data_IF_897498148278
#
_entry.id   IF_897498148278
#
_cell.length_a   1.000
_cell.length_b   1.000
_cell.length_c   1.000
_cell.angle_alpha   90.00
_cell.angle_beta   90.00
_cell.angle_gamma   90.00
#
_symmetry.space_group_name_H-M   'P 1'
#
loop_
_entity.id
_entity.type
_entity.pdbx_description
1 polymer ?
#
# COMPACT_ATOMS: atom_id res chain seq x y z
N UNK A 1 -7.33 16.03 4.51
CA UNK A 1 -7.16 14.66 4.25
C UNK A 1 -8.33 14.50 2.99
N UNK A 2 -8.04 13.80 1.63
CA UNK A 2 -8.60 13.17 1.20
C UNK A 2 -7.94 12.33 0.08
N UNK A 3 -8.48 10.88 -0.57
CA UNK A 3 -7.85 10.00 -0.92
C UNK A 3 -8.23 9.64 -2.09
N UNK A 4 -7.01 9.70 -2.90
CA UNK A 4 -7.17 9.69 -4.54
C UNK A 4 -6.21 8.67 -5.39
N UNK A 5 -6.53 7.83 -6.56
CA UNK A 5 -5.76 7.29 -7.38
C UNK A 5 -4.43 8.32 -7.52
N UNK A 6 -3.64 7.37 -7.61
CA UNK A 6 -2.19 7.95 -7.90
C UNK A 6 -1.98 8.27 -9.43
N UNK A 7 -1.35 9.42 -9.84
CA UNK A 7 -1.15 9.71 -11.02
C UNK A 7 0.47 9.70 -11.08
N UNK A 8 0.97 9.92 -12.70
CA UNK A 8 2.40 9.86 -12.74
C UNK A 8 3.04 11.12 -12.17
N UNK A 9 2.52 12.43 -12.44
CA UNK A 9 2.59 13.28 -11.13
C UNK A 9 2.50 13.69 -10.01
N UNK A 10 2.33 12.85 -9.56
CA UNK A 10 2.78 12.23 -7.78
C UNK A 10 4.06 11.56 -7.65
N UNK A 11 4.64 11.04 -8.56
CA UNK A 11 5.82 10.27 -8.11
C UNK A 11 6.64 10.95 -7.40
N UNK A 12 7.23 12.37 -7.80
CA UNK A 12 7.69 12.17 -6.29
C UNK A 12 7.49 12.67 -5.02
N UNK A 13 6.30 12.84 -4.90
CA UNK A 13 5.29 12.98 -3.28
C UNK A 13 5.18 11.83 -3.20
N UNK A 14 5.03 10.40 -3.53
CA UNK A 14 4.84 9.36 -2.96
C UNK A 14 6.33 8.84 -2.65
N UNK A 15 7.37 9.36 -3.82
CA UNK A 15 8.63 8.80 -3.37
C UNK A 15 9.43 9.10 -1.38
N UNK A 16 8.66 11.39 -1.52
CA UNK A 16 9.32 11.39 -0.56
C UNK A 16 8.61 11.04 0.70
N UNK A 17 7.33 10.53 0.69
CA UNK A 17 6.30 9.47 1.75
C UNK A 17 6.70 8.60 1.87
N UNK A 18 7.72 7.47 1.29
CA UNK A 18 8.18 6.38 1.31
C UNK A 18 9.70 6.34 2.19
N UNK A 19 10.54 7.15 1.50
CA UNK A 19 11.42 7.85 2.07
C UNK A 19 11.68 8.58 3.37
N UNK A 20 10.28 9.14 4.32
CA UNK A 20 10.15 9.64 4.93
C UNK A 20 9.98 8.54 5.89
N UNK A 21 9.12 7.36 5.42
CA UNK A 21 8.45 6.63 6.26
C UNK A 21 9.68 5.54 7.56
N UNK A 22 10.89 5.71 7.30
CA UNK A 22 11.52 5.24 8.22
C UNK A 22 11.57 3.14 8.19
N UNK A 23 10.73 3.30 7.08
CA UNK A 23 10.36 1.54 6.84
C UNK A 23 11.20 1.09 5.97
N UNK A 24 11.40 -0.54 6.00
CA UNK A 24 12.09 -1.16 5.26
C UNK A 24 11.23 -1.86 4.10
N UNK A 25 11.68 -1.35 2.78
CA UNK A 25 10.94 -2.06 1.56
C UNK A 25 11.93 -3.08 0.85
N UNK A 26 10.66 -4.20 0.73
CA UNK A 26 11.66 -5.76 -0.27
C UNK A 26 11.77 -5.10 -1.32
N UNK A 27 13.13 -4.70 -2.25
CA UNK A 27 13.24 -4.24 -3.31
C UNK A 27 14.34 -5.85 -3.94
N UNK A 28 13.82 -5.56 -5.07
CA UNK A 28 14.36 -7.22 -5.99
C UNK A 28 14.98 -8.38 -5.05
N UNK A 29 15.48 -8.16 -4.19
CA UNK A 29 16.12 -9.61 -3.24
C UNK A 29 15.93 -9.49 -2.15
N UNK A 30 15.97 -8.07 -1.27
CA UNK A 30 16.55 -7.73 0.23
C UNK A 30 15.57 -6.83 0.79
N UNK A 31 15.45 -6.87 2.32
CA UNK A 31 15.10 -5.32 2.48
C UNK A 31 16.01 -4.50 2.71
N UNK A 32 15.75 -3.29 2.14
CA UNK A 32 16.31 -2.19 1.82
C UNK A 32 15.44 -0.75 2.89
N UNK A 33 15.92 0.23 3.00
CA UNK A 33 15.47 1.21 3.47
C UNK A 33 14.92 2.05 2.75
N UNK A 34 13.56 2.27 2.93
CA UNK A 34 12.44 2.61 1.92
C UNK A 34 13.09 4.48 1.58
N UNK A 35 13.76 4.84 2.09
CA UNK A 35 14.20 6.01 0.92
C UNK A 35 15.44 5.57 0.35
N UNK A 36 15.83 4.24 0.10
CA UNK A 36 16.57 4.03 -1.48
C UNK A 36 15.64 3.88 -2.30
N UNK A 37 14.50 3.82 -2.43
CA UNK A 37 13.08 3.58 -3.41
C UNK A 37 13.26 5.11 -4.46
N UNK A 38 13.64 4.72 -5.61
CA UNK A 38 14.06 6.24 -6.90
C UNK A 38 12.80 6.54 -7.64
N UNK A 39 12.85 7.82 -8.19
CA UNK A 39 11.42 8.27 -8.90
C UNK A 39 11.25 7.02 -9.75
N UNK A 40 12.33 6.30 -10.78
CA UNK A 40 12.27 5.18 -11.63
C UNK A 40 11.46 3.82 -11.13
N UNK A 41 11.76 3.51 -9.55
CA UNK A 41 10.83 2.47 -9.06
C UNK A 41 9.20 3.05 -9.09
N UNK A 42 8.77 4.50 -8.59
CA UNK A 42 7.74 4.87 -8.27
C UNK A 42 7.25 4.59 -10.20
N UNK A 43 7.74 5.51 -10.61
CA UNK A 43 7.02 5.32 -11.99
C UNK A 43 6.50 3.75 -12.42
N UNK A 44 7.54 3.51 -12.36
CA UNK A 44 7.49 1.48 -12.94
C UNK A 44 6.43 0.95 -12.17
N UNK A 45 5.84 1.41 -10.87
CA UNK A 45 4.97 0.82 -9.80
C UNK A 45 3.38 0.98 -10.48
N UNK A 46 3.55 2.46 -10.66
CA UNK A 46 2.50 3.17 -11.02
C UNK A 46 1.68 2.86 -12.96
N UNK A 47 2.96 2.85 -13.48
CA UNK A 47 2.69 2.41 -14.50
C UNK A 47 2.27 0.85 -14.86
N UNK A 48 2.92 -0.13 -13.97
CA UNK A 48 2.63 -1.50 -13.64
C UNK A 48 1.05 -2.11 -13.79
N UNK A 49 1.07 -2.95 -14.95
CA UNK A 49 -0.82 -3.38 -15.50
C UNK A 49 -1.04 -4.09 -14.20
N UNK A 50 -2.67 -3.84 -13.91
CA UNK A 50 -3.28 -4.52 -12.67
C UNK A 50 -2.74 -4.36 -11.48
N UNK A 51 -1.90 -3.46 -10.91
CA UNK A 51 -2.05 -2.33 -10.19
C UNK A 51 -2.45 -1.39 -9.75
N UNK A 52 -3.35 -0.86 -8.95
CA UNK A 52 -4.15 0.22 -8.00
C UNK A 52 -3.00 1.00 -6.83
N UNK A 53 -2.44 2.33 -7.31
CA UNK A 53 -1.85 2.73 -6.35
C UNK A 53 -2.79 4.10 -5.47
N UNK A 54 -2.99 4.22 -4.45
CA UNK A 54 -4.02 4.96 -3.71
C UNK A 54 -3.14 5.93 -2.57
N UNK A 55 -3.38 7.40 -2.76
CA UNK A 55 -2.73 8.29 -1.40
C UNK A 55 -3.61 8.96 -1.28
N UNK A 56 -3.46 9.00 0.56
CA UNK A 56 -4.19 9.69 1.49
C UNK A 56 -3.19 11.12 1.83
N UNK A 57 -3.89 12.09 1.30
CA UNK A 57 -3.36 13.92 0.91
C UNK A 57 -4.06 14.37 2.11
N UNK A 58 -3.08 15.17 2.40
CA UNK A 58 -3.04 16.44 3.47
C UNK A 58 -3.26 17.61 2.72
N UNK A 59 -3.76 18.00 2.32
CA UNK A 59 -3.48 19.48 1.50
C UNK A 59 -2.63 19.00 0.31
N UNK A 60 -1.39 19.46 -0.06
CA UNK A 60 -0.30 18.86 -1.20
C UNK A 60 0.58 17.69 -0.38
N UNK A 61 0.49 17.63 0.86
CA UNK A 61 1.67 16.60 1.46
C UNK A 61 0.92 14.94 1.35
N UNK A 62 1.62 14.20 0.38
CA UNK A 62 1.07 12.56 0.66
C UNK A 62 1.54 12.24 2.28
N UNK A 63 0.19 11.81 2.87
CA UNK A 63 0.44 11.16 4.09
C UNK A 63 0.58 9.82 4.49
N UNK A 64 0.09 9.30 3.32
CA UNK A 64 0.20 7.44 3.15
C UNK A 64 -0.12 6.84 1.77
N UNK A 65 0.38 6.11 1.63
CA UNK A 65 0.35 5.45 0.09
C UNK A 65 -0.04 3.91 0.38
N UNK A 66 -0.57 3.72 -0.30
CA UNK A 66 -1.51 2.23 -0.59
C UNK A 66 -1.29 1.60 -2.09
N UNK A 67 -1.14 0.16 -2.25
CA UNK A 67 -0.94 -0.41 -3.72
C UNK A 67 -1.68 -1.91 -3.41
N UNK A 68 -2.38 -2.14 -4.35
CA UNK A 68 -3.70 -3.17 -4.58
C UNK A 68 -3.21 -3.59 -5.51
N UNK A 69 -4.02 -4.97 -5.57
CA UNK A 69 -4.35 -5.58 -7.12
C UNK A 69 -5.48 -6.38 -6.83
N UNK A 70 -6.11 -6.81 -7.88
CA UNK A 70 -7.19 -7.99 -7.91
C UNK A 70 -7.11 -8.96 -8.46
N UNK A 71 -7.08 -9.98 -8.42
CA UNK A 71 -6.43 -11.62 -9.39
C UNK A 71 -7.92 -12.27 -8.96
N UNK A 72 -7.68 -13.40 -9.39
CA UNK A 72 -8.82 -14.66 -9.59
C UNK A 72 -7.66 -15.70 -9.08
N UNK A 73 -8.48 -16.41 -7.91
CA UNK A 73 -8.35 -17.71 -7.70
C UNK A 73 -8.49 -19.08 -7.36
N UNK A 74 -8.80 -19.82 -7.57
CA UNK A 74 -9.39 -20.81 -7.55
C UNK A 74 -10.43 -21.06 -6.22
N UNK A 75 -10.78 -20.14 -5.27
CA UNK A 75 -11.24 -19.69 -4.29
C UNK A 75 -12.19 -18.68 -4.76
N UNK A 76 -11.89 -18.37 -6.06
CA UNK A 76 -12.91 -16.78 -6.15
C UNK A 76 -11.68 -15.41 -6.42
N UNK A 77 -12.35 -14.23 -6.30
CA UNK A 77 -11.76 -12.92 -6.47
C UNK A 77 -11.25 -12.75 -5.07
N UNK A 78 -9.67 -12.06 -5.57
CA UNK A 78 -8.88 -12.11 -4.02
C UNK A 78 -8.34 -10.39 -4.54
N UNK A 79 -8.42 -9.38 -3.07
CA UNK A 79 -8.15 -8.29 -3.00
C UNK A 79 -6.09 -8.53 -2.24
N UNK A 80 -5.28 -7.85 -3.15
CA UNK A 80 -4.21 -8.12 -2.74
C UNK A 80 -3.64 -7.10 -1.60
N UNK A 81 -3.43 -7.13 -0.95
CA UNK A 81 -2.26 -5.90 -0.21
C UNK A 81 -0.97 -5.56 -0.46
N UNK A 82 -0.12 -5.06 -1.73
CA UNK A 82 1.06 -4.79 -1.82
C UNK A 82 1.85 -4.13 -1.60
N UNK A 83 1.50 -2.85 -1.00
CA UNK A 83 1.94 -1.57 -0.25
C UNK A 83 1.35 -0.98 0.55
N UNK A 84 1.87 -1.07 1.75
CA UNK A 84 1.47 0.00 2.78
C UNK A 84 1.74 0.90 3.64
N UNK A 85 1.92 2.64 3.28
CA UNK A 85 3.25 3.32 3.89
C UNK A 85 2.09 3.93 4.72
N UNK A 86 2.31 4.79 5.72
CA UNK A 86 1.86 5.70 6.72
C UNK A 86 2.86 6.57 7.04
N UNK A 87 3.10 7.93 7.20
CA UNK A 87 4.34 8.66 7.44
C UNK A 87 4.24 8.74 9.02
N UNK A 88 5.78 8.78 9.55
CA UNK A 88 5.60 8.51 11.39
C UNK A 88 5.00 9.57 12.10
N UNK A 89 4.50 10.83 11.32
CA UNK A 89 4.50 12.13 11.91
C UNK A 89 2.56 12.39 11.58
N UNK A 90 1.65 11.13 10.69
CA UNK A 90 0.48 11.10 10.42
C UNK A 90 0.15 10.86 11.59
N UNK A 91 -1.48 11.32 11.60
CA UNK A 91 -2.51 10.78 12.92
C UNK A 91 -2.61 9.35 12.55
N UNK A 92 -3.21 8.75 13.25
CA UNK A 92 -3.41 7.47 13.49
C UNK A 92 -4.41 7.18 12.79
N UNK A 93 -5.32 7.79 12.47
CA UNK A 93 -6.62 8.47 11.83
C UNK A 93 -6.63 8.13 10.27
N UNK A 94 -5.18 7.94 9.80
CA UNK A 94 -4.74 8.28 8.26
C UNK A 94 -4.88 6.73 7.82
N UNK A 95 -4.21 6.08 8.90
CA UNK A 95 -4.18 4.39 8.20
C UNK A 95 -5.37 3.77 8.27
N UNK A 96 -6.35 4.07 9.69
CA UNK A 96 -7.67 3.77 9.11
C UNK A 96 -8.58 4.04 7.93
N UNK A 97 -8.34 5.62 7.88
CA UNK A 97 -9.12 6.30 6.49
C UNK A 97 -8.62 5.60 5.25
N UNK A 98 -7.50 5.14 4.96
CA UNK A 98 -6.92 4.80 4.00
C UNK A 98 -7.34 2.94 3.56
N UNK A 99 -7.37 2.61 4.74
CA UNK A 99 -7.87 1.15 5.08
C UNK A 99 -9.31 0.94 4.66
N UNK A 100 -9.94 1.88 5.11
CA UNK A 100 -11.67 1.92 5.12
C UNK A 100 -11.60 2.14 3.24
N UNK A 101 -11.32 3.22 2.93
CA UNK A 101 -11.13 3.29 1.50
C UNK A 101 -10.88 1.68 0.63
N UNK A 102 -9.95 1.25 0.99
CA UNK A 102 -9.49 0.10 0.09
C UNK A 102 -10.50 -1.05 0.18
N UNK A 103 -11.24 -0.81 1.57
CA UNK A 103 -11.86 -2.31 1.60
C UNK A 103 -13.16 -1.96 0.79
N UNK A 104 -13.64 -0.68 0.80
CA UNK A 104 -14.68 -0.16 -0.05
C UNK A 104 -14.25 -0.66 -1.70
N UNK A 105 -13.22 -0.39 -2.39
CA UNK A 105 -12.86 -0.59 -3.81
C UNK A 105 -13.38 -2.39 -4.18
N UNK A 106 -12.89 -3.36 -2.52
CA UNK A 106 -13.01 -4.10 -2.66
C UNK A 106 -14.72 -4.94 -2.33
N UNK A 107 -15.72 -3.81 -2.77
CA UNK A 107 -16.86 -4.42 -2.22
C UNK A 107 -17.85 -4.65 -3.57
N UNK A 108 -17.19 -3.85 -4.89
CA UNK A 108 -17.90 -4.48 -6.22
C UNK A 108 -16.77 -4.04 -7.37
N UNK A 109 -16.65 -5.16 -7.84
CA UNK A 109 -17.11 -6.72 -7.37
C UNK A 109 -16.52 -7.22 -6.62
N UNK A 110 -17.48 -7.76 -5.28
CA UNK A 110 -16.85 -8.40 -4.26
C UNK A 110 -15.63 -9.33 -3.87
N UNK A 111 -14.55 -8.90 -3.41
CA UNK A 111 -13.60 -9.94 -3.20
C UNK A 111 -14.00 -11.07 -2.15
N UNK A 112 -13.76 -12.43 -2.91
CA UNK A 112 -13.86 -13.45 -1.49
C UNK A 112 -13.13 -13.49 -0.54
N UNK A 113 -11.43 -12.72 -0.56
CA UNK A 113 -10.48 -12.67 0.46
C UNK A 113 -9.90 -12.00 0.09
N UNK A 114 -9.26 -11.41 1.15
CA UNK A 114 -8.11 -10.17 1.45
C UNK A 114 -6.60 -11.02 1.53
N UNK A 115 -5.62 -10.73 1.08
CA UNK A 115 -4.59 -11.06 1.34
C UNK A 115 -3.35 -10.04 0.96
N UNK A 116 -2.48 -10.35 1.91
CA UNK A 116 -1.13 -9.33 1.82
C UNK A 116 -0.25 -10.26 0.43
N UNK A 117 0.46 -9.26 -0.12
CA UNK A 117 0.72 -10.19 -1.08
C UNK A 117 2.21 -10.78 -1.21
N UNK A 118 2.87 -11.64 -0.80
CA UNK A 118 4.32 -11.81 -0.60
C UNK A 118 5.53 -11.94 -1.71
N UNK A 119 4.95 -11.75 -3.06
CA UNK A 119 5.33 -11.72 -4.14
C UNK A 119 5.14 -10.77 -5.08
N UNK A 120 5.95 -9.88 -5.30
CA UNK A 120 7.11 -8.65 -6.02
C UNK A 120 8.54 -8.21 -5.44
N UNK A 121 9.49 -7.88 -6.27
CA UNK A 121 10.38 -6.91 -5.90
C UNK A 121 9.84 -5.39 -5.60
N UNK A 122 8.63 -5.00 -6.05
CA UNK A 122 8.20 -3.79 -6.01
C UNK A 122 6.57 -3.90 -5.05
N UNK A 123 6.32 -5.48 -5.17
CA UNK A 123 5.17 -5.97 -4.02
C UNK A 123 5.58 -6.03 -2.37
N UNK A 124 6.79 -4.80 -2.47
CA UNK A 124 7.06 -4.97 -1.17
C UNK A 124 6.02 -4.99 0.43
N UNK A 125 5.80 -6.61 0.38
CA UNK A 125 4.92 -6.88 1.58
C UNK A 125 5.74 -5.81 2.86
N UNK A 126 5.25 -4.71 2.38
CA UNK A 126 6.03 -4.45 4.25
C UNK A 126 5.77 -5.72 5.85
N UNK A 127 6.77 -5.84 5.93
CA UNK A 127 6.36 -6.14 7.38
C UNK A 127 5.31 -5.27 8.26
N UNK A 128 4.29 -5.27 8.02
CA UNK A 128 3.58 -4.95 9.02
C UNK A 128 3.42 -5.59 10.33
N UNK A 129 4.58 -6.60 10.34
CA UNK A 129 4.64 -7.26 11.34
C UNK A 129 5.87 -6.10 12.48
N UNK A 130 6.35 -4.94 12.20
CA UNK A 130 6.48 -4.50 12.72
C UNK A 130 5.78 -3.07 13.52
N UNK A 131 4.53 -2.64 13.20
CA UNK A 131 3.44 -2.16 13.77
C UNK A 131 2.68 -2.98 13.99
N UNK A 132 2.85 -3.42 15.19
CA UNK A 132 1.15 -4.37 15.97
C UNK A 132 -0.05 -3.49 15.48
N UNK A 133 0.01 -2.10 15.61
CA UNK A 133 -1.13 -1.83 15.91
C UNK A 133 -2.04 -1.87 14.07
N UNK A 134 -1.02 -1.89 13.42
CA UNK A 134 -1.70 -2.06 12.11
C UNK A 134 -1.84 -3.19 11.62
N UNK A 135 -1.33 -4.06 12.33
CA UNK A 135 -1.83 -5.47 12.51
C UNK A 135 -2.86 -6.02 12.86
N UNK A 136 -3.55 -5.28 14.02
CA UNK A 136 -4.67 -5.41 14.98
C UNK A 136 -5.62 -4.72 13.89
N UNK A 137 -5.35 -3.68 13.33
CA UNK A 137 -6.04 -2.95 12.04
C UNK A 137 -6.46 -4.15 11.07
N UNK A 138 -5.34 -4.40 10.65
CA UNK A 138 -5.65 -5.63 9.27
C UNK A 138 -6.33 -6.55 9.80
N UNK A 139 -6.00 -7.66 10.80
CA UNK A 139 -7.10 -8.84 11.20
C UNK A 139 -8.50 -8.15 11.89
N UNK A 140 -8.98 -6.76 12.32
CA UNK A 140 -9.95 -6.58 12.75
C UNK A 140 -10.66 -6.38 11.34
N UNK A 141 -9.66 -6.53 10.17
CA UNK A 141 -10.70 -6.08 8.49
C UNK A 141 -10.61 -7.39 7.96
N UNK A 142 -9.99 -8.66 8.42
CA UNK A 142 -10.23 -10.00 8.12
C UNK A 142 -9.57 -10.51 7.07
N UNK A 143 -8.29 -9.71 7.08
CA UNK A 143 -7.00 -10.10 6.43
C UNK A 143 -6.05 -11.17 7.22
N UNK A 144 -6.20 -12.17 5.90
CA UNK A 144 -5.46 -13.12 6.18
C UNK A 144 -3.74 -12.83 5.94
N UNK A 145 -2.71 -13.61 6.69
CA UNK A 145 -1.71 -13.48 6.10
C UNK A 145 -1.03 -14.20 5.09
N UNK A 146 -1.28 -14.08 4.33
CA UNK A 146 -0.76 -14.80 3.15
C UNK A 146 0.48 -15.04 3.13
#
# INVERSE_FOLDING_TARGET
MHVSAAALDDVAAIQRCLGASGMLVHHRRCYEDSALVTLADVEDLLVRPGLCTWLLQDGAAVQAVATTSVGDEDSGRVGYLHLFVVRPDASSHTAVRLLQHLLGQWLEPPVALIRQARLDPLSSVFRIEQDRALLDLFASCGFEAG
#
